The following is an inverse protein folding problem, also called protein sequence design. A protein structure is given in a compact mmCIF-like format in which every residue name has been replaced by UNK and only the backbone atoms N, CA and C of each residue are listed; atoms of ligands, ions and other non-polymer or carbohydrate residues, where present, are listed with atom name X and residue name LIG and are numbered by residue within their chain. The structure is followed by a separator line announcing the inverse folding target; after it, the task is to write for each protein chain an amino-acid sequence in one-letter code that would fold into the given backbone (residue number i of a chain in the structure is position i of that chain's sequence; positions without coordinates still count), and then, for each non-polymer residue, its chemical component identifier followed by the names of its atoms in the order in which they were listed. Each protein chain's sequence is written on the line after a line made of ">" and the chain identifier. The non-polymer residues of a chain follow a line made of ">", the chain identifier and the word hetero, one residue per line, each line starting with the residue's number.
data_IF_564470073274
#
_entry.id   IF_564470073274
#
_cell.length_a   1.000
_cell.length_b   1.000
_cell.length_c   1.000
_cell.angle_alpha   90.00
_cell.angle_beta   90.00
_cell.angle_gamma   90.00
#
_symmetry.space_group_name_H-M   'P 1'
#
loop_
_entity.id
_entity.type
_entity.pdbx_description
1 polymer ?
#
# COMPACT_ATOMS: atom_id res chain seq x y z
N UNK A 1 11.14 -13.08 4.87
CA UNK A 1 11.19 -13.41 6.31
C UNK A 1 9.88 -13.55 6.45
N UNK A 2 9.15 -14.98 6.89
CA UNK A 2 8.12 -15.39 7.05
C UNK A 2 7.77 -15.22 8.63
N UNK A 3 8.23 -15.34 9.74
CA UNK A 3 8.45 -15.26 11.17
C UNK A 3 8.78 -14.18 11.59
N UNK A 4 8.80 -13.44 12.88
CA UNK A 4 9.73 -12.71 13.37
C UNK A 4 9.59 -13.24 14.88
N UNK A 5 10.79 -12.90 15.23
CA UNK A 5 11.52 -13.36 16.75
C UNK A 5 10.03 -13.46 17.40
N UNK A 6 10.14 -13.51 18.73
CA UNK A 6 9.05 -12.86 19.89
C UNK A 6 8.76 -11.65 20.59
N UNK A 7 7.93 -11.38 20.61
CA UNK A 7 8.08 -10.26 21.57
C UNK A 7 8.08 -10.46 22.78
N UNK A 8 8.32 -11.41 22.94
CA UNK A 8 8.06 -11.91 24.50
C UNK A 8 9.28 -10.78 25.24
N UNK A 9 9.12 -10.25 26.66
CA UNK A 9 10.29 -9.12 27.40
C UNK A 9 9.94 -7.91 26.42
N UNK A 10 9.21 -7.67 25.47
CA UNK A 10 9.29 -6.01 25.20
C UNK A 10 8.00 -6.02 25.97
N UNK A 11 7.67 -5.71 27.29
CA UNK A 11 6.92 -5.39 28.40
C UNK A 11 6.96 -3.98 28.27
N UNK A 12 7.49 -3.22 28.08
CA UNK A 12 8.31 -1.76 27.39
C UNK A 12 7.55 -0.94 26.18
N UNK A 13 6.86 -1.88 25.71
CA UNK A 13 7.08 -1.12 24.30
C UNK A 13 5.53 -0.22 23.79
N UNK A 14 5.63 1.25 23.45
CA UNK A 14 4.64 1.37 23.30
C UNK A 14 4.23 1.88 21.97
N UNK A 15 4.91 1.68 21.41
CA UNK A 15 5.06 2.07 19.18
C UNK A 15 5.64 0.44 18.69
N UNK A 16 4.55 -0.31 17.93
CA UNK A 16 5.16 -0.76 17.19
C UNK A 16 5.01 -0.67 15.79
N UNK A 17 5.61 -0.64 14.57
CA UNK A 17 6.11 -0.47 13.03
C UNK A 17 6.17 -1.28 12.36
N UNK A 18 5.54 -2.06 11.54
CA UNK A 18 6.08 -3.56 10.45
C UNK A 18 5.73 -2.71 9.12
N UNK A 19 6.56 -2.63 8.38
CA UNK A 19 6.72 -1.95 7.30
C UNK A 19 7.12 -3.04 5.76
N UNK A 20 6.82 -3.30 5.33
CA UNK A 20 7.32 -3.52 3.59
C UNK A 20 7.95 -5.34 3.83
N UNK A 21 7.11 -6.19 4.82
CA UNK A 21 7.11 -7.42 5.35
C UNK A 21 6.48 -7.78 4.64
N UNK A 22 6.63 -8.32 2.90
CA UNK A 22 5.84 -8.91 1.79
C UNK A 22 5.69 -9.93 1.79
N UNK A 23 6.90 -11.05 2.80
CA UNK A 23 6.33 -12.80 2.85
C UNK A 23 6.15 -12.73 4.59
N UNK A 24 5.47 -11.71 5.26
CA UNK A 24 5.24 -12.44 6.81
C UNK A 24 4.13 -12.83 6.73
N UNK A 25 3.63 -14.03 7.48
CA UNK A 25 2.59 -14.29 7.19
C UNK A 25 1.56 -14.49 8.85
N UNK A 26 2.93 -14.53 9.59
CA UNK A 26 1.66 -14.26 11.12
C UNK A 26 2.85 -13.11 11.80
N UNK A 27 2.35 -12.07 12.89
CA UNK A 27 3.68 -11.75 13.88
C UNK A 27 3.12 -12.58 15.47
N UNK A 28 4.47 -12.11 16.24
CA UNK A 28 4.40 -12.65 16.99
C UNK A 28 3.09 -12.39 18.24
N UNK A 29 2.55 -12.93 19.40
CA UNK A 29 1.83 -12.83 20.09
C UNK A 29 2.19 -11.41 20.94
N UNK A 30 0.59 -11.14 20.80
CA UNK A 30 0.71 -9.36 21.57
C UNK A 30 0.49 -9.58 23.11
N UNK A 31 0.39 -10.80 23.93
CA UNK A 31 -0.09 -11.51 25.17
C UNK A 31 0.89 -10.22 26.66
N UNK A 32 2.36 -10.06 25.76
CA UNK A 32 2.85 -9.11 26.96
C UNK A 32 3.18 -7.13 26.41
N UNK A 33 2.59 -6.90 25.31
CA UNK A 33 2.41 -5.97 25.34
C UNK A 33 1.41 -5.17 25.42
N UNK A 34 1.13 -5.05 27.07
CA UNK A 34 0.32 -4.48 27.57
C UNK A 34 -0.26 -2.57 27.82
N UNK A 35 1.17 -2.24 27.36
CA UNK A 35 1.04 -0.78 27.41
C UNK A 35 1.30 -0.30 25.65
N UNK A 36 1.00 -0.98 24.96
CA UNK A 36 1.40 -0.56 23.17
C UNK A 36 0.24 0.05 23.04
N UNK A 37 0.40 1.33 22.90
CA UNK A 37 -0.38 2.44 22.50
C UNK A 37 -0.29 2.80 21.43
N UNK A 38 0.35 2.43 20.01
CA UNK A 38 -0.09 2.64 18.63
C UNK A 38 0.80 1.67 18.05
N UNK A 39 -0.01 1.24 16.90
CA UNK A 39 0.38 0.23 15.91
C UNK A 39 0.54 0.76 14.42
N UNK A 40 1.30 0.35 13.35
CA UNK A 40 1.20 0.19 12.27
C UNK A 40 1.61 -1.14 11.52
N UNK A 41 0.96 -1.35 10.71
CA UNK A 41 1.11 -2.42 9.78
C UNK A 41 1.02 -1.88 8.46
N UNK A 42 2.16 -2.01 7.74
CA UNK A 42 1.64 -1.13 6.53
C UNK A 42 2.76 -2.22 5.34
N UNK A 43 2.22 -2.80 4.24
CA UNK A 43 2.41 -3.42 2.90
C UNK A 43 3.27 -5.13 3.42
N UNK A 44 2.05 -5.01 4.68
CA UNK A 44 2.34 -7.15 4.61
C UNK A 44 1.43 -7.93 4.10
N UNK A 45 0.92 -7.96 2.73
CA UNK A 45 0.16 -8.34 1.97
C UNK A 45 -0.17 -9.89 2.44
N UNK A 46 0.91 -10.99 2.88
CA UNK A 46 1.20 -12.44 3.29
C UNK A 46 0.28 -12.67 4.21
N UNK A 47 -0.03 -11.47 5.49
CA UNK A 47 -0.77 -11.53 6.24
C UNK A 47 -2.30 -11.87 6.37
N UNK A 48 -2.97 -12.93 6.32
CA UNK A 48 -4.77 -13.04 6.93
C UNK A 48 -5.42 -13.01 7.96
N UNK A 49 -4.62 -12.50 8.87
CA UNK A 49 -5.00 -12.56 10.39
C UNK A 49 -4.52 -11.34 11.19
N UNK A 50 -5.13 -10.68 12.04
CA UNK A 50 -4.47 -9.75 12.99
C UNK A 50 -4.21 -10.98 14.18
N UNK A 51 -3.42 -10.39 15.51
CA UNK A 51 -3.17 -10.99 16.62
C UNK A 51 -4.15 -10.64 17.78
N UNK A 52 -4.31 -11.01 18.56
CA UNK A 52 -5.31 -11.10 19.64
C UNK A 52 -4.80 -9.57 19.97
N UNK A 53 -6.00 -8.83 20.76
CA UNK A 53 -5.59 -7.34 21.31
C UNK A 53 -5.83 -7.43 22.89
N UNK A 54 -6.66 -8.39 23.04
CA UNK A 54 -7.28 -8.85 24.49
C UNK A 54 -6.08 -8.11 25.79
N UNK A 55 -4.83 -8.45 25.32
CA UNK A 55 -3.84 -7.90 26.50
C UNK A 55 -3.28 -6.19 26.60
N UNK A 56 -3.85 -5.69 25.66
CA UNK A 56 -3.69 -4.10 25.53
C UNK A 56 -4.67 -3.51 26.14
N UNK A 57 -3.94 -2.51 26.68
CA UNK A 57 -5.04 -1.28 27.37
C UNK A 57 -5.32 -0.33 27.46
N UNK A 58 -4.61 0.10 26.72
CA UNK A 58 -5.10 1.59 26.05
C UNK A 58 -4.52 1.76 24.74
N UNK A 59 -4.71 1.14 23.17
CA UNK A 59 -4.68 1.68 21.94
C UNK A 59 -4.97 2.72 21.33
N UNK A 60 -4.37 3.92 21.68
CA UNK A 60 -4.67 4.81 20.93
C UNK A 60 -4.19 4.99 19.40
N UNK A 61 -3.90 4.64 18.62
CA UNK A 61 -3.85 4.54 17.04
C UNK A 61 -3.31 3.11 16.48
N UNK A 62 -4.39 2.99 16.00
CA UNK A 62 -3.97 1.63 14.87
C UNK A 62 -4.22 1.63 13.41
N UNK A 63 -2.98 2.01 12.55
CA UNK A 63 -3.77 1.80 11.18
C UNK A 63 -2.48 0.47 10.38
N UNK A 64 -3.61 0.49 9.29
CA UNK A 64 -3.14 -0.79 8.13
C UNK A 64 -2.81 0.14 6.61
N UNK A 65 -2.45 -0.33 6.35
CA UNK A 65 -1.87 0.76 4.85
C UNK A 65 -1.48 -1.04 3.61
N UNK A 66 -2.17 -0.79 2.54
CA UNK A 66 -1.99 -1.55 1.54
C UNK A 66 -3.43 -2.89 1.53
N UNK A 67 -2.75 -4.30 1.42
CA UNK A 67 -4.10 -5.03 1.07
C UNK A 67 -3.91 -5.65 2.86
N UNK A 68 -4.99 -5.77 3.40
CA UNK A 68 -5.18 -6.06 4.94
C UNK A 68 -6.20 -7.45 4.72
N UNK A 69 -6.46 -8.95 4.21
CA UNK A 69 -6.90 -9.56 4.07
C UNK A 69 -8.32 -10.28 5.05
N UNK A 70 -7.74 -9.75 6.21
CA UNK A 70 -8.47 -10.12 7.23
C UNK A 70 -9.47 -9.33 7.16
N UNK A 71 -9.77 -8.14 6.67
CA UNK A 71 -11.00 -7.34 6.19
C UNK A 71 -11.79 -7.95 5.53
N UNK A 72 -11.89 -9.02 4.36
CA UNK A 72 -12.64 -9.86 3.23
C UNK A 72 -12.46 -11.60 3.52
N UNK A 73 -11.61 -12.36 4.02
CA UNK A 73 -11.53 -13.11 3.93
C UNK A 73 -12.57 -13.46 5.01
N UNK A 74 -13.18 -12.98 6.05
CA UNK A 74 -14.30 -13.41 7.16
C UNK A 74 -13.40 -13.81 8.77
N UNK A 75 -12.14 -13.30 8.63
CA UNK A 75 -11.16 -13.22 10.08
C UNK A 75 -11.87 -12.07 10.70
N UNK A 76 -12.55 -10.65 10.54
CA UNK A 76 -13.01 -9.59 11.34
C UNK A 76 -15.20 -10.14 11.15
N UNK A 77 -15.24 -10.80 10.73
CA UNK A 77 -16.94 -10.81 10.36
C UNK A 77 -17.36 -11.75 8.79
N UNK A 78 -18.09 -11.25 8.43
CA UNK A 78 -18.55 -12.15 6.54
C UNK A 78 -17.45 -11.81 6.28
N UNK A 79 -17.15 -13.23 5.66
CA UNK A 79 -16.39 -12.83 4.40
C UNK A 79 -16.44 -12.99 2.69
N UNK A 80 -15.63 -11.72 1.99
CA UNK A 80 -16.27 -11.59 0.90
C UNK A 80 -15.13 -11.46 0.21
N UNK A 81 -15.10 -12.58 -0.65
CA UNK A 81 -13.80 -12.36 -1.68
C UNK A 81 -14.24 -11.51 -2.92
N UNK A 82 -15.30 -10.70 -3.21
CA UNK A 82 -15.13 -10.14 -4.06
C UNK A 82 -14.18 -8.99 -3.87
N UNK A 83 -14.30 -8.35 -2.33
CA UNK A 83 -13.14 -7.23 -2.47
C UNK A 83 -11.83 -7.18 -2.58
N UNK A 84 -11.42 -6.62 -3.24
CA UNK A 84 -9.84 -6.01 -4.24
C UNK A 84 -8.67 -6.91 -3.36
N UNK A 85 -9.11 -6.38 -1.70
CA UNK A 85 -7.93 -6.87 -0.58
C UNK A 85 -7.57 -8.78 -0.63
N UNK A 86 -8.76 -8.80 -0.93
CA UNK A 86 -8.50 -10.96 -1.26
C UNK A 86 -8.63 -11.58 -2.36
N UNK A 87 -8.46 -10.39 -3.85
CA UNK A 87 -7.66 -10.83 -4.69
C UNK A 87 -6.09 -11.01 -4.94
N UNK A 88 -6.06 -11.40 -6.17
CA UNK A 88 -4.37 -11.59 -6.19
C UNK A 88 -3.64 -9.92 -6.22
N UNK A 89 -2.71 -9.67 -5.34
CA UNK A 89 -2.30 -8.78 -5.06
C UNK A 89 -1.82 -7.71 -6.27
N UNK A 90 -1.99 -6.43 -7.15
CA UNK A 90 -1.86 -6.06 -7.79
C UNK A 90 -0.36 -5.37 -7.91
N UNK A 91 0.25 -5.09 -7.10
CA UNK A 91 2.08 -4.83 -6.61
C UNK A 91 2.83 -6.08 -6.56
N UNK A 92 2.91 -6.36 -5.69
CA UNK A 92 3.05 -7.68 -4.85
C UNK A 92 3.15 -9.22 -5.34
N UNK A 93 2.45 -9.51 -6.36
CA UNK A 93 1.74 -11.02 -6.87
C UNK A 93 1.05 -11.83 -6.17
N UNK A 94 1.10 -11.33 -4.36
CA UNK A 94 0.40 -11.89 -3.53
C UNK A 94 -0.45 -12.89 -3.63
N UNK A 95 -0.79 -14.24 -3.63
CA UNK A 95 -2.00 -14.86 -4.00
C UNK A 95 -3.33 -14.56 -3.37
N UNK A 96 -4.49 -14.77 -3.88
CA UNK A 96 -6.04 -14.81 -3.50
C UNK A 96 -5.64 -15.20 -2.28
N UNK A 97 -6.47 -14.41 -1.43
CA UNK A 97 -6.81 -15.12 -0.02
C UNK A 97 -7.84 -16.15 -0.16
N UNK A 98 -8.42 -16.96 0.64
CA UNK A 98 -9.60 -17.93 0.86
C UNK A 98 -10.40 -17.56 2.37
N UNK A 99 -11.49 -17.88 1.96
CA UNK A 99 -12.00 -17.26 3.29
C UNK A 99 -11.84 -18.21 4.48
N UNK A 100 -11.61 -17.69 5.71
CA UNK A 100 -11.73 -18.58 7.19
C UNK A 100 -12.61 -19.80 7.01
N UNK A 101 -12.37 -21.05 7.41
CA UNK A 101 -13.06 -21.85 7.42
C UNK A 101 -13.68 -21.98 8.49
N UNK A 102 -14.73 -23.02 8.85
CA UNK A 102 -15.33 -23.03 10.13
C UNK A 102 -14.86 -23.31 11.29
N UNK A 103 -13.40 -24.53 11.18
CA UNK A 103 -12.25 -24.33 12.81
C UNK A 103 -11.33 -23.61 12.47
N UNK A 104 -11.04 -22.41 11.57
CA UNK A 104 -10.61 -21.51 11.47
C UNK A 104 -10.63 -20.53 12.60
N UNK A 105 -9.40 -19.75 12.59
CA UNK A 105 -9.30 -18.46 13.62
C UNK A 105 -9.67 -16.88 13.34
N UNK A 106 -10.95 -16.62 14.29
CA UNK A 106 -11.69 -15.75 14.48
C UNK A 106 -11.00 -14.44 14.77
N UNK A 107 -11.43 -13.00 14.95
CA UNK A 107 -10.57 -12.31 15.60
C UNK A 107 -11.59 -11.99 17.09
N UNK A 108 -10.69 -12.16 18.16
CA UNK A 108 -11.16 -12.21 19.69
C UNK A 108 -12.31 -10.74 19.97
N UNK A 109 -13.19 -10.59 20.54
CA UNK A 109 -14.32 -9.40 20.45
C UNK A 109 -13.14 -7.93 20.92
N UNK A 110 -12.05 -8.82 21.29
CA UNK A 110 -10.77 -7.08 22.07
C UNK A 110 -10.62 -6.62 20.03
N UNK A 111 -9.98 -7.60 19.65
CA UNK A 111 -9.57 -7.69 18.10
C UNK A 111 -10.89 -7.15 17.67
N UNK A 112 -11.61 -7.55 17.35
CA UNK A 112 -12.93 -6.50 16.42
C UNK A 112 -13.16 -5.50 17.44
N UNK A 113 -13.38 -5.23 18.44
CA UNK A 113 -13.49 -3.66 18.54
C UNK A 113 -12.70 -2.65 17.99
N UNK A 114 -11.23 -3.23 18.70
CA UNK A 114 -10.26 -2.03 18.15
C UNK A 114 -10.30 -1.80 16.59
N UNK A 115 -10.42 -2.50 15.50
CA UNK A 115 -10.80 -2.63 14.21
C UNK A 115 -11.69 -1.39 14.30
N UNK A 116 -13.54 -1.73 15.13
CA UNK A 116 -14.10 -0.84 14.30
C UNK A 116 -13.45 0.40 15.54
N UNK A 117 -13.43 0.41 16.41
CA UNK A 117 -12.51 2.14 16.64
C UNK A 117 -11.70 2.77 15.44
N UNK A 118 -11.38 1.65 15.32
CA UNK A 118 -9.90 2.97 14.11
C UNK A 118 -10.50 2.16 12.32
N UNK A 119 -12.20 2.27 11.86
CA UNK A 119 -12.29 1.40 11.09
C UNK A 119 -11.70 2.57 9.74
N UNK A 120 -11.39 3.44 9.96
CA UNK A 120 -11.23 4.71 9.17
C UNK A 120 -9.33 4.17 8.55
N UNK A 121 -8.76 3.60 9.46
CA UNK A 121 -7.36 2.95 9.10
C UNK A 121 -7.19 2.06 8.94
N UNK A 122 -8.30 1.04 9.42
CA UNK A 122 -7.79 -0.47 9.18
C UNK A 122 -8.21 -1.55 7.96
N UNK A 123 -8.96 -0.76 6.98
CA UNK A 123 -9.58 -1.79 5.67
C UNK A 123 -9.55 -1.11 4.68
N UNK A 124 -8.27 -0.32 4.56
CA UNK A 124 -7.75 1.05 3.22
C UNK A 124 -8.33 -0.32 2.07
N UNK A 125 -7.22 0.79 0.83
CA UNK A 125 -7.52 0.19 -0.43
C UNK A 125 -6.60 -0.54 -0.37
N UNK A 126 -6.05 -0.86 -1.27
CA UNK A 126 -4.74 -1.90 -2.14
C UNK A 126 -4.29 -1.04 -2.80
N UNK A 127 -2.90 -1.68 -2.74
CA UNK A 127 -1.94 -0.75 -3.22
C UNK A 127 -1.71 -1.14 -4.76
N UNK A 128 -2.10 -0.30 -5.87
CA UNK A 128 -2.08 -0.67 -7.38
C UNK A 128 -1.11 -0.21 -7.90
N UNK A 129 -0.93 -0.39 -8.78
CA UNK A 129 0.77 0.52 -9.75
C UNK A 129 0.19 1.58 -10.18
N UNK A 130 1.14 2.47 -10.06
CA UNK A 130 1.34 3.92 -10.30
C UNK A 130 0.32 4.88 -8.87
N UNK A 131 0.20 3.83 -7.72
CA UNK A 131 0.07 4.95 -6.55
C UNK A 131 0.91 4.45 -5.76
N UNK A 132 1.62 3.57 -5.65
CA UNK A 132 2.89 3.38 -4.84
C UNK A 132 4.17 3.48 -5.75
N UNK A 133 4.78 3.62 -6.74
CA UNK A 133 5.45 4.25 -7.62
C UNK A 133 6.85 2.93 -6.94
N UNK A 134 7.75 1.87 -7.00
CA UNK A 134 8.88 1.37 -7.07
C UNK A 134 10.17 1.97 -7.06
N UNK A 135 11.18 1.69 -6.45
CA UNK A 135 12.33 2.49 -7.02
C UNK A 135 12.72 2.36 -8.62
N UNK A 136 13.23 3.48 -9.20
CA UNK A 136 13.53 3.22 -10.52
C UNK A 136 14.59 1.91 -10.56
N UNK A 137 14.18 1.66 -11.72
CA UNK A 137 14.71 0.28 -12.25
C UNK A 137 15.71 0.98 -13.73
N UNK A 138 16.59 -0.05 -14.23
CA UNK A 138 17.03 0.73 -15.36
C UNK A 138 16.24 0.19 -16.53
N UNK A 139 15.47 -0.83 -16.69
CA UNK A 139 14.42 -0.55 -17.64
C UNK A 139 13.63 0.45 -17.80
N UNK A 140 12.92 0.61 -16.07
CA UNK A 140 12.23 1.57 -16.50
C UNK A 140 13.02 3.17 -16.61
N UNK A 141 14.04 3.54 -16.68
CA UNK A 141 14.79 4.47 -16.86
C UNK A 141 15.55 4.60 -18.44
N UNK A 142 15.34 4.01 -19.18
CA UNK A 142 15.79 3.98 -20.60
C UNK A 142 14.94 4.84 -21.01
N UNK A 143 13.63 4.40 -21.63
CA UNK A 143 12.66 4.68 -21.93
C UNK A 143 12.80 6.55 -21.98
N UNK A 144 13.37 7.15 -20.55
CA UNK A 144 13.36 8.39 -20.14
C UNK A 144 14.32 9.09 -20.90
N UNK A 145 15.59 8.64 -20.18
CA UNK A 145 16.99 9.17 -20.67
C UNK A 145 16.93 10.45 -20.49
N UNK A 146 16.42 10.77 -19.07
CA UNK A 146 16.99 11.65 -17.77
C UNK A 146 15.25 13.24 -18.24
N UNK A 147 14.61 12.93 -19.80
CA UNK A 147 13.67 13.55 -20.29
C UNK A 147 12.21 13.32 -19.43
N UNK A 148 12.60 14.52 -18.43
CA UNK A 148 10.94 14.64 -18.02
C UNK A 148 9.73 14.90 -19.00
N UNK A 149 8.09 14.27 -18.55
CA UNK A 149 7.19 14.52 -19.48
C UNK A 149 6.92 14.03 -20.79
N UNK A 150 7.83 13.24 -21.04
CA UNK A 150 7.98 12.57 -22.21
C UNK A 150 6.93 11.63 -21.93
N UNK A 151 5.98 11.09 -22.91
CA UNK A 151 5.38 9.79 -23.12
C UNK A 151 6.34 8.65 -23.29
N UNK A 152 6.22 7.82 -22.30
CA UNK A 152 6.50 6.31 -22.09
C UNK A 152 5.95 5.52 -22.74
N UNK A 153 6.38 4.45 -23.51
CA UNK A 153 5.87 2.31 -23.48
C UNK A 153 5.40 2.22 -21.98
N UNK A 154 4.55 1.53 -21.96
CA UNK A 154 3.92 -0.08 -20.83
C UNK A 154 3.56 -0.36 -21.83
N UNK A 155 3.61 -2.05 -21.04
CA UNK A 155 3.08 -2.94 -21.49
C UNK A 155 1.74 -2.99 -21.21
N UNK A 156 0.77 -3.45 -22.48
CA UNK A 156 -0.77 -3.27 -22.44
C UNK A 156 -0.95 -1.90 -22.69
N UNK A 157 -0.76 -0.65 -23.20
CA UNK A 157 -0.86 0.12 -23.79
C UNK A 157 -1.36 1.36 -22.85
N UNK A 158 -1.11 0.81 -21.73
CA UNK A 158 -1.51 2.24 -20.28
C UNK A 158 -1.00 3.48 -20.52
N UNK A 159 -1.88 4.36 -20.86
CA UNK A 159 -1.04 5.95 -20.33
C UNK A 159 0.24 6.08 -19.44
N UNK A 160 1.15 6.62 -20.15
CA UNK A 160 2.75 6.46 -18.88
C UNK A 160 3.30 7.60 -19.22
N UNK A 161 3.97 8.10 -17.91
CA UNK A 161 4.67 9.32 -18.63
C UNK A 161 6.39 9.51 -17.55
N UNK A 162 7.51 9.43 -18.38
CA UNK A 162 8.90 9.74 -17.63
C UNK A 162 8.80 11.07 -15.98
N UNK A 163 8.91 10.55 -15.21
CA UNK A 163 8.56 11.30 -14.53
C UNK A 163 9.51 10.84 -13.44
N UNK A 164 9.86 12.67 -12.13
CA UNK A 164 10.57 12.13 -11.00
C UNK A 164 9.63 11.93 -9.76
N UNK A 165 9.65 10.87 -9.90
CA UNK A 165 8.85 10.60 -8.36
C UNK A 165 9.85 10.54 -6.95
N UNK A 166 9.57 11.13 -5.94
CA UNK A 166 9.86 11.70 -4.72
C UNK A 166 11.35 11.94 -4.70
N UNK A 167 11.91 12.89 -6.02
CA UNK A 167 13.64 13.40 -6.20
C UNK A 167 14.20 12.18 -6.34
N UNK A 168 13.77 10.85 -6.81
CA UNK A 168 14.26 9.82 -7.38
C UNK A 168 15.20 10.21 -9.19
N UNK A 169 15.64 8.99 -9.83
CA UNK A 169 15.96 9.37 -10.99
C UNK A 169 14.54 9.00 -12.00
N UNK A 170 14.56 9.89 -13.00
CA UNK A 170 13.30 9.68 -13.82
C UNK A 170 13.26 8.36 -14.43
N UNK A 171 12.17 8.25 -14.58
CA UNK A 171 11.40 6.29 -14.90
C UNK A 171 10.10 6.52 -15.10
N UNK A 172 9.61 5.59 -15.98
CA UNK A 172 8.04 5.51 -16.61
C UNK A 172 7.95 5.24 -15.66
N UNK A 173 6.51 5.71 -15.48
CA UNK A 173 5.45 5.73 -14.44
C UNK A 173 4.18 5.73 -15.23
N UNK A 174 3.18 5.09 -14.85
CA UNK A 174 1.44 4.97 -15.11
C UNK A 174 0.93 5.86 -14.37
N UNK A 175 1.52 6.34 -13.25
CA UNK A 175 0.69 7.36 -12.37
C UNK A 175 -0.32 7.74 -12.97
N UNK A 176 -1.58 7.94 -13.02
CA UNK A 176 -2.34 8.93 -13.45
C UNK A 176 -2.63 10.46 -12.46
N UNK A 177 -2.03 10.83 -11.68
CA UNK A 177 -1.93 12.15 -10.53
C UNK A 177 -0.92 12.82 -11.25
N UNK A 178 0.39 12.20 -11.66
CA UNK A 178 1.48 13.60 -11.96
C UNK A 178 1.27 14.09 -13.42
N UNK A 179 0.48 12.74 -14.29
CA UNK A 179 0.17 13.01 -15.42
C UNK A 179 -1.06 14.07 -15.69
N UNK A 180 -1.88 14.04 -14.66
CA UNK A 180 -3.33 15.24 -14.50
C UNK A 180 -2.34 16.77 -14.31
N UNK A 181 -2.02 16.29 -13.27
CA UNK A 181 -1.09 17.69 -12.89
C UNK A 181 -0.64 18.38 -14.10
N UNK A 182 0.46 17.99 -14.88
CA UNK A 182 1.21 18.24 -15.69
C UNK A 182 0.23 18.91 -16.54
N UNK A 183 -1.03 18.15 -17.29
CA UNK A 183 -1.93 18.86 -18.02
C UNK A 183 -2.48 19.83 -17.21
N UNK A 184 -3.04 20.05 -15.86
CA UNK A 184 -3.63 21.43 -15.42
C UNK A 184 -2.61 22.21 -15.56
N UNK A 185 -0.79 22.10 -15.36
CA UNK A 185 0.12 23.13 -14.98
C UNK A 185 -0.15 23.51 -16.94
N UNK A 186 0.19 23.00 -17.71
CA UNK A 186 0.21 23.39 -19.60
C UNK A 186 -1.72 24.19 -19.42
N UNK A 187 -2.48 23.37 -19.07
CA UNK A 187 -3.80 24.81 -19.38
C UNK A 187 -3.76 26.02 -18.73
N UNK A 188 -3.46 25.62 -17.40
CA UNK A 188 -3.38 27.11 -16.65
C UNK A 188 -2.03 28.18 -16.84
N UNK A 189 -1.19 27.79 -17.46
CA UNK A 189 0.06 28.21 -17.48
C UNK A 189 0.85 28.69 -16.57
N UNK A 190 1.18 27.25 -15.50
CA UNK A 190 1.93 27.40 -14.16
C UNK A 190 2.76 27.05 -14.02
N UNK A 191 3.87 26.91 -13.45
CA UNK A 191 5.02 26.24 -13.52
C UNK A 191 6.28 26.28 -14.54
N UNK A 192 6.83 25.38 -15.21
CA UNK A 192 7.79 25.70 -16.08
C UNK A 192 6.86 25.64 -16.92
N UNK A 193 7.45 26.30 -18.46
CA UNK A 193 6.99 26.09 -20.10
C UNK A 193 7.25 24.84 -20.68
N UNK A 194 6.15 24.27 -20.77
CA UNK A 194 5.38 23.00 -21.58
C UNK A 194 6.79 23.11 -23.12
N UNK A 195 7.39 22.21 -23.15
CA UNK A 195 7.85 21.67 -24.74
C UNK A 195 6.95 21.16 -25.12
N UNK A 196 6.97 21.63 -26.37
CA UNK A 196 6.19 21.41 -27.63
C UNK A 196 6.17 20.16 -28.49
N UNK A 197 7.22 19.51 -28.44
CA UNK A 197 7.62 18.63 -28.98
C UNK A 197 7.44 17.18 -27.69
N UNK A 198 8.03 17.50 -27.02
CA UNK A 198 7.86 16.36 -25.93
C UNK A 198 6.41 16.32 -25.17
N UNK A 199 5.92 17.19 -25.15
CA UNK A 199 4.50 17.77 -24.16
C UNK A 199 3.32 17.89 -25.31
N UNK A 200 3.87 17.89 -25.95
CA UNK A 200 2.38 17.92 -27.02
C UNK A 200 0.97 16.94 -26.43
N UNK A 201 1.27 15.94 -26.47
CA UNK A 201 0.56 14.53 -25.98
C UNK A 201 -0.44 15.35 -24.61
N UNK A 202 0.43 16.14 -23.89
CA UNK A 202 -0.47 16.39 -22.76
C UNK A 202 -1.22 18.06 -22.67
N UNK A 203 -1.08 18.48 -24.57
CA UNK A 203 -1.43 19.73 -24.77
C UNK A 203 -1.02 20.75 -24.57
N UNK A 204 0.09 20.58 -25.15
CA UNK A 204 1.37 21.74 -24.77
C UNK A 204 1.19 22.41 -26.39
N UNK A 205 0.73 23.73 -26.80
CA UNK A 205 0.54 24.03 -28.32
C UNK A 205 1.42 24.67 -28.43
N UNK A 206 2.40 24.73 -29.93
CA UNK A 206 3.85 25.47 -30.31
C UNK A 206 2.67 27.12 -30.36
N UNK A 207 3.32 28.13 -29.48
CA UNK A 207 3.19 29.29 -29.67
C UNK A 207 3.95 29.93 -30.22
#
# INVERSE_FOLDING_TARGET
>A
MAKLPSFDGLTNLKSLTLAVFLLLEEVPSFDKLYILERLVLAAIPAMNSLPDFSHIKDLQSFATSDRGAWCCNGFLGDCDLRDAKCGVHPMWGTPAATCVGSDGTIATPATLAAVKKFSATTCGVVLTPGLLEGPPTAELMAPCNGTMWKQCEWPGGVEAMCYNARFMAIACTTNVNPIEMRRQQIAQGVGDRCDPVIEAWLGCETS
#
